data_IF_722622364833
#
_entry.id   IF_722622364833
#
_cell.length_a   1.000
_cell.length_b   1.000
_cell.length_c   1.000
_cell.angle_alpha   90.00
_cell.angle_beta   90.00
_cell.angle_gamma   90.00
#
_symmetry.space_group_name_H-M   'P 1'
#
loop_
_entity.id
_entity.type
_entity.pdbx_description
1 polymer ?
#
# COMPACT_ATOMS: atom_id res chain seq x y z
N UNK A 1 -0.67 -35.90 -5.76
CA UNK A 1 -1.38 -34.88 -5.78
C UNK A 1 0.06 -33.76 -6.19
N UNK A 2 -0.07 -33.63 -7.55
CA UNK A 2 0.62 -32.54 -7.95
C UNK A 2 0.75 -30.98 -7.19
N UNK A 3 1.82 -31.27 -6.66
CA UNK A 3 2.80 -30.04 -6.11
C UNK A 3 2.54 -28.52 -6.55
N UNK A 4 1.32 -27.73 -6.23
CA UNK A 4 1.70 -26.76 -6.43
C UNK A 4 3.21 -25.95 -6.77
N UNK A 5 3.41 -25.60 -7.78
CA UNK A 5 4.73 -24.68 -7.90
C UNK A 5 4.27 -23.18 -8.29
N UNK A 6 4.81 -22.50 -7.00
CA UNK A 6 4.89 -20.81 -7.32
C UNK A 6 6.00 -21.03 -8.53
N UNK A 7 5.47 -19.44 -9.10
CA UNK A 7 6.67 -18.98 -10.35
C UNK A 7 7.93 -18.34 -9.84
N UNK A 8 9.02 -18.68 -10.05
CA UNK A 8 10.26 -18.57 -9.93
C UNK A 8 10.87 -19.58 -8.62
N UNK A 9 9.74 -20.69 -8.46
CA UNK A 9 10.66 -21.27 -7.03
C UNK A 9 10.07 -20.91 -5.45
N UNK A 10 9.50 -19.37 -5.50
CA UNK A 10 9.19 -19.06 -4.06
C UNK A 10 8.36 -20.10 -3.98
N UNK A 11 8.45 -20.06 -1.94
CA UNK A 11 7.86 -20.49 -1.34
C UNK A 11 6.33 -20.00 -0.75
N UNK A 12 5.85 -20.85 0.24
CA UNK A 12 4.56 -20.00 0.26
C UNK A 12 4.71 -19.30 1.39
N UNK A 13 5.50 -18.82 1.95
CA UNK A 13 5.58 -17.85 3.03
C UNK A 13 7.16 -16.64 2.01
N UNK A 14 7.25 -16.73 1.09
CA UNK A 14 7.89 -15.85 0.49
C UNK A 14 7.00 -14.66 -0.11
N UNK A 15 7.80 -13.50 0.19
CA UNK A 15 7.73 -12.53 -0.83
C UNK A 15 8.24 -12.31 -2.21
N UNK A 16 7.27 -11.78 -3.27
CA UNK A 16 8.29 -11.31 -4.69
C UNK A 16 9.55 -10.22 -4.20
N UNK A 17 10.18 -10.04 -4.99
CA UNK A 17 11.38 -9.38 -4.58
C UNK A 17 10.94 -7.67 -4.93
N UNK A 18 11.14 -6.84 -3.77
CA UNK A 18 10.86 -6.07 -3.35
C UNK A 18 11.84 -4.36 -3.45
N UNK A 19 11.56 -3.68 -4.27
CA UNK A 19 12.20 -2.67 -4.35
C UNK A 19 11.25 -1.32 -3.72
N UNK A 20 12.02 -0.27 -2.99
CA UNK A 20 11.83 0.78 -3.13
C UNK A 20 12.76 2.04 -3.62
N UNK A 21 12.08 2.44 -4.61
CA UNK A 21 13.34 3.49 -4.95
C UNK A 21 13.08 5.10 -5.31
N UNK A 22 14.00 5.21 -4.64
CA UNK A 22 12.85 7.58 -4.08
C UNK A 22 13.27 8.11 -4.50
N UNK A 23 12.82 9.05 -4.61
CA UNK A 23 12.87 9.92 -5.45
C UNK A 23 13.22 10.30 -7.02
N UNK A 24 12.02 9.34 -7.22
CA UNK A 24 12.10 8.59 -8.81
C UNK A 24 11.41 9.81 -9.51
N UNK A 25 10.94 11.05 -9.31
CA UNK A 25 10.02 12.63 -9.69
C UNK A 25 10.54 13.42 -8.75
N UNK A 26 10.95 14.37 -9.60
CA UNK A 26 11.68 15.48 -9.05
C UNK A 26 10.83 16.32 -8.43
N UNK A 27 9.50 16.36 -9.01
CA UNK A 27 8.57 17.28 -8.81
C UNK A 27 7.63 17.78 -6.76
N UNK A 28 7.71 16.39 -6.77
CA UNK A 28 6.97 15.86 -5.68
C UNK A 28 7.88 15.92 -4.23
N UNK A 29 7.18 16.63 -3.53
CA UNK A 29 8.20 16.60 -1.91
C UNK A 29 8.72 14.90 -1.57
N UNK A 30 7.38 13.76 -1.77
CA UNK A 30 7.73 12.85 -2.06
C UNK A 30 7.77 11.73 -3.23
N UNK A 31 8.66 10.54 -3.43
CA UNK A 31 8.45 10.32 -4.89
C UNK A 31 9.47 8.79 -4.84
N UNK A 32 8.34 7.49 -4.63
CA UNK A 32 8.79 6.05 -4.99
C UNK A 32 8.58 5.63 -6.17
N UNK A 33 9.30 4.48 -7.17
CA UNK A 33 8.98 3.67 -7.57
C UNK A 33 8.73 2.87 -6.42
N UNK A 34 7.73 2.31 -6.33
CA UNK A 34 7.52 0.28 -5.43
C UNK A 34 7.19 -0.51 -6.68
N UNK A 35 7.94 -1.30 -6.12
CA UNK A 35 7.67 -2.89 -7.04
C UNK A 35 8.02 -4.08 -6.05
N UNK A 36 6.47 -4.64 -6.36
CA UNK A 36 6.56 -6.09 -5.66
C UNK A 36 6.41 -7.25 -6.98
N UNK A 37 7.93 -7.39 -7.51
CA UNK A 37 8.13 -8.45 -8.14
C UNK A 37 7.87 -7.95 -9.79
N UNK A 38 6.50 -8.24 -10.75
CA UNK A 38 5.97 -7.42 -11.83
C UNK A 38 5.20 -5.92 -11.67
N UNK A 39 4.85 -6.20 -10.05
CA UNK A 39 3.68 -5.13 -10.03
C UNK A 39 5.04 -3.80 -9.75
N UNK A 40 4.48 -2.56 -10.77
CA UNK A 40 4.67 -1.61 -9.89
C UNK A 40 4.17 -0.33 -9.97
N UNK A 41 4.28 0.35 -9.32
CA UNK A 41 3.61 1.58 -8.42
C UNK A 41 4.09 3.35 -8.00
N UNK A 42 4.24 3.74 -9.25
CA UNK A 42 4.44 5.41 -9.04
C UNK A 42 3.78 5.82 -7.59
N UNK A 43 4.27 5.84 -6.52
CA UNK A 43 3.84 6.73 -5.02
C UNK A 43 4.51 8.20 -4.91
N UNK A 44 3.82 9.55 -5.00
CA UNK A 44 4.17 10.56 -5.06
C UNK A 44 3.07 11.33 -3.28
N UNK A 45 4.47 11.73 -3.21
CA UNK A 45 3.44 12.49 -2.04
C UNK A 45 3.67 14.58 -2.18
N UNK A 46 2.75 14.98 -2.16
CA UNK A 46 2.43 16.40 -2.29
C UNK A 46 2.33 17.14 -1.15
N UNK A 47 2.97 18.17 -0.91
CA UNK A 47 2.68 18.77 0.21
C UNK A 47 1.55 20.36 0.22
N UNK A 48 0.27 20.04 0.63
CA UNK A 48 -0.49 21.77 0.18
C UNK A 48 -0.40 22.49 1.40
N UNK A 49 -0.48 23.60 1.44
CA UNK A 49 -0.17 24.66 2.81
C UNK A 49 -2.19 25.10 3.10
N UNK A 50 -3.04 24.02 3.24
CA UNK A 50 -4.11 23.73 3.13
C UNK A 50 -5.07 22.63 3.98
N UNK A 51 -6.10 22.89 4.44
CA UNK A 51 -6.96 21.71 4.83
C UNK A 51 -7.97 21.37 3.82
N UNK A 52 -8.53 20.53 3.84
CA UNK A 52 -10.57 20.31 3.12
C UNK A 52 -10.95 21.63 4.24
N UNK A 53 -12.15 22.05 3.80
CA UNK A 53 -13.19 22.68 4.39
C UNK A 53 -13.77 22.59 6.11
N UNK A 54 -13.69 20.70 5.69
CA UNK A 54 -14.18 20.30 7.35
C UNK A 54 -13.27 20.12 8.03
N UNK A 55 -11.73 20.33 7.73
CA UNK A 55 -10.42 20.78 8.66
C UNK A 55 -10.30 22.03 9.57
N UNK A 56 -10.92 22.90 8.43
CA UNK A 56 -10.42 24.57 8.88
C UNK A 56 -10.53 24.57 10.07
N UNK A 57 -9.22 25.76 10.77
CA UNK A 57 -10.05 25.60 11.94
C UNK A 57 -9.79 25.05 13.17
N UNK A 58 -9.05 24.05 12.93
CA UNK A 58 -9.48 22.38 13.71
C UNK A 58 -8.07 22.05 14.24
N UNK A 59 -6.67 23.10 14.17
CA UNK A 59 -5.23 22.74 14.34
C UNK A 59 -4.82 21.59 13.49
N UNK A 60 -5.58 20.86 12.83
CA UNK A 60 -5.56 19.19 12.26
C UNK A 60 -5.06 19.23 10.57
N UNK A 61 -3.65 18.85 10.69
CA UNK A 61 -3.43 18.84 8.92
C UNK A 61 -4.85 17.59 8.53
N UNK A 62 -4.58 16.83 7.23
CA UNK A 62 -4.90 15.56 6.61
C UNK A 62 -4.51 15.19 5.33
N UNK A 63 -4.02 13.50 5.69
CA UNK A 63 -3.84 12.45 4.27
C UNK A 63 -4.77 12.23 3.93
N UNK A 64 -4.81 12.42 2.32
CA UNK A 64 -5.53 12.05 1.28
C UNK A 64 -4.81 11.10 0.41
N UNK A 65 -5.70 10.30 -0.26
CA UNK A 65 -4.76 9.62 -1.55
C UNK A 65 -5.84 9.36 -2.41
N UNK A 66 -5.30 9.14 -4.17
CA UNK A 66 -5.98 8.61 -4.64
C UNK A 66 -5.34 7.89 -5.53
N UNK A 67 -6.17 6.85 -6.31
CA UNK A 67 -4.81 5.73 -6.94
C UNK A 67 -5.13 5.50 -8.26
N UNK A 68 -5.04 5.33 -9.09
CA UNK A 68 -5.01 4.79 -10.41
C UNK A 68 -4.66 3.73 -11.12
N UNK A 69 -5.05 3.34 -12.23
CA UNK A 69 -4.13 2.38 -13.20
C UNK A 69 -4.53 2.84 -14.63
N UNK A 70 -2.75 3.05 -15.26
CA UNK A 70 -2.25 2.87 -16.64
C UNK A 70 -3.30 1.71 -17.50
N UNK A 71 -4.09 2.93 -18.81
CA UNK A 71 -4.34 1.76 -19.44
C UNK A 71 -3.68 0.72 -20.14
N UNK A 72 -3.02 0.43 -20.26
CA UNK A 72 -1.93 -1.23 -20.46
C UNK A 72 -1.29 -1.42 -19.11
N UNK A 73 -1.55 -1.22 -17.79
CA UNK A 73 -0.95 -1.48 -16.41
C UNK A 73 -1.22 -2.99 -16.27
N UNK A 74 -2.14 -3.77 -17.25
CA UNK A 74 -2.86 -5.43 -17.79
C UNK A 74 -2.58 -5.77 -18.44
N UNK A 75 -2.87 -7.08 -19.02
CA UNK A 75 -2.89 -7.79 -19.97
C UNK A 75 -3.57 -6.71 -20.98
N UNK A 76 -4.61 -6.62 -20.78
CA UNK A 76 -5.63 -5.61 -22.03
C UNK A 76 -5.52 -4.06 -21.73
N UNK A 77 -6.08 -3.57 -22.36
CA UNK A 77 -6.20 -2.57 -22.38
C UNK A 77 -7.47 -1.53 -21.69
N UNK A 78 -7.46 -0.88 -20.80
CA UNK A 78 -8.42 -0.46 -19.85
C UNK A 78 -8.53 1.35 -20.50
N UNK A 79 -10.18 1.60 -20.59
CA UNK A 79 -9.97 3.24 -20.84
C UNK A 79 -9.53 3.81 -19.21
N UNK A 80 -8.82 4.68 -19.71
CA UNK A 80 -9.00 6.19 -18.48
C UNK A 80 -10.15 6.68 -17.74
N UNK A 81 -10.00 6.06 -16.62
CA UNK A 81 -11.59 6.72 -15.60
C UNK A 81 -11.60 7.71 -15.97
N UNK A 82 -10.38 9.09 -16.30
CA UNK A 82 -11.00 10.13 -16.26
C UNK A 82 -11.71 10.61 -17.22
N UNK A 83 -11.79 9.83 -18.72
CA UNK A 83 -12.58 9.88 -20.05
C UNK A 83 -13.70 9.18 -19.75
N UNK A 84 -13.83 8.72 -18.79
CA UNK A 84 -15.80 7.86 -18.72
C UNK A 84 -15.79 8.97 -17.53
N UNK A 85 -15.56 10.42 -17.21
CA UNK A 85 -16.32 11.28 -16.17
C UNK A 85 -16.03 10.99 -14.49
N UNK A 86 -16.17 9.27 -13.92
CA UNK A 86 -16.06 8.98 -13.24
C UNK A 86 -15.67 7.95 -13.00
N UNK A 87 -14.71 7.83 -11.37
CA UNK A 87 -14.23 6.27 -11.06
C UNK A 87 -15.22 5.20 -10.42
N UNK A 88 -14.61 4.06 -11.08
CA UNK A 88 -14.76 2.69 -10.62
C UNK A 88 -14.89 2.73 -8.91
N UNK A 89 -16.05 1.99 -8.50
CA UNK A 89 -16.15 1.97 -6.70
C UNK A 89 -14.52 1.13 -6.32
N UNK A 90 -14.08 0.17 -7.38
CA UNK A 90 -12.82 -0.21 -6.94
C UNK A 90 -11.79 0.76 -6.30
N UNK A 91 -11.40 1.64 -7.52
CA UNK A 91 -10.64 2.95 -7.44
C UNK A 91 -11.18 3.79 -5.97
N UNK A 92 -12.13 3.99 -6.03
CA UNK A 92 -12.59 4.74 -4.92
C UNK A 92 -12.64 4.02 -3.71
N UNK A 93 -12.64 2.61 -3.42
CA UNK A 93 -12.24 2.04 -2.67
C UNK A 93 -10.96 1.81 -1.90
N UNK A 94 -9.79 1.90 -2.68
CA UNK A 94 -8.43 1.97 -2.39
C UNK A 94 -7.99 3.08 -2.15
N UNK A 95 -8.02 4.01 -2.99
CA UNK A 95 -8.13 5.43 -2.34
C UNK A 95 -8.44 5.86 -1.29
N UNK A 96 -9.47 4.92 -0.44
CA UNK A 96 -10.00 5.32 0.87
C UNK A 96 -9.42 4.73 1.56
N UNK A 97 -9.24 3.27 1.52
CA UNK A 97 -8.20 2.21 1.95
C UNK A 97 -6.60 3.06 2.58
N UNK A 98 -5.89 3.17 1.44
CA UNK A 98 -4.85 3.96 1.39
C UNK A 98 -4.36 5.48 2.40
N UNK A 99 -5.35 6.60 2.54
CA UNK A 99 -5.41 7.74 3.02
C UNK A 99 -5.88 6.94 4.46
N UNK A 100 -6.54 5.86 4.77
CA UNK A 100 -6.64 5.55 6.08
C UNK A 100 -5.78 4.79 6.75
N UNK A 101 -4.94 4.36 5.85
CA UNK A 101 -4.02 3.73 6.54
C UNK A 101 -2.57 4.32 6.54
N UNK A 102 -2.45 5.50 6.13
CA UNK A 102 -1.42 6.52 6.40
C UNK A 102 -2.49 7.48 7.73
N UNK A 103 -3.41 7.64 7.55
CA UNK A 103 -4.23 8.21 8.80
C UNK A 103 -3.53 8.01 10.35
N UNK A 104 -3.87 6.28 10.12
CA UNK A 104 -3.80 5.56 11.43
C UNK A 104 -2.01 5.69 12.28
N UNK A 105 -1.10 5.79 10.77
CA UNK A 105 0.46 6.23 11.61
C UNK A 105 0.84 7.43 11.52
N UNK A 106 0.01 8.54 11.64
CA UNK A 106 0.23 10.19 11.73
C UNK A 106 -0.40 10.81 12.62
N UNK A 107 0.33 11.77 13.56
CA UNK A 107 -0.18 12.60 13.75
C UNK A 107 -0.49 14.18 13.40
N UNK A 108 -2.06 14.13 13.16
CA UNK A 108 -2.30 15.48 12.00
C UNK A 108 -2.47 16.28 13.20
N UNK A 109 -2.53 16.46 14.37
CA UNK A 109 -2.06 17.71 14.73
C UNK A 109 -0.65 18.32 14.44
N UNK A 110 0.27 17.54 14.99
CA UNK A 110 1.75 17.75 14.73
C UNK A 110 1.64 17.88 13.73
N UNK A 111 1.04 17.66 11.86
CA UNK A 111 0.98 17.78 10.79
C UNK A 111 0.57 19.11 10.49
N UNK A 112 -0.31 19.85 11.37
CA UNK A 112 -0.70 20.95 11.23
C UNK A 112 -1.72 21.23 10.41
N UNK A 113 -2.31 22.82 10.09
CA UNK A 113 -3.34 22.77 8.70
C UNK A 113 -2.36 22.34 7.33
N UNK A 114 -2.30 21.59 7.27
CA UNK A 114 -1.37 21.29 5.67
C UNK A 114 -2.34 19.62 5.25
N UNK A 115 -2.60 19.48 4.10
CA UNK A 115 -2.77 18.18 3.26
C UNK A 115 -1.55 17.48 3.03
N UNK A 116 -1.01 16.51 2.80
CA UNK A 116 -0.60 15.03 2.31
C UNK A 116 -1.41 14.94 1.39
N UNK A 117 -1.27 15.24 0.30
CA UNK A 117 -2.12 14.34 -1.23
C UNK A 117 -1.02 13.09 -1.55
N UNK A 118 -1.60 12.10 -1.31
CA UNK A 118 -0.59 10.52 -1.69
C UNK A 118 -1.36 10.09 -3.10
N UNK A 119 -0.46 10.17 -4.45
CA UNK A 119 -0.73 9.49 -5.78
C UNK A 119 -0.96 8.81 -5.79
N UNK A 120 -0.73 7.42 -6.21
CA UNK A 120 -0.43 6.04 -6.55
C UNK A 120 -1.36 5.48 -7.99
N UNK A 121 -0.37 5.54 -8.83
CA UNK A 121 -0.08 5.28 -10.34
C UNK A 121 0.26 3.84 -10.79
N UNK A 122 -0.32 2.63 -11.29
CA UNK A 122 -0.10 1.61 -11.19
C UNK A 122 0.47 1.76 -12.55
N UNK A 123 1.73 1.00 -12.95
CA UNK A 123 2.39 1.32 -13.91
C UNK A 123 2.02 -0.16 -14.62
N UNK A 124 2.16 -1.05 -13.69
CA UNK A 124 2.23 -2.65 -14.07
C UNK A 124 1.77 -3.44 -13.19
N UNK A 125 0.55 -3.90 -13.13
CA UNK A 125 -0.11 -4.89 -12.48
C UNK A 125 -0.05 -6.49 -12.99
N UNK A 126 1.01 -7.19 -11.51
CA UNK A 126 1.00 -8.48 -11.37
C UNK A 126 0.45 -8.81 -10.15
N UNK A 127 -0.82 -8.82 -9.54
CA UNK A 127 -1.35 -8.99 -7.98
C UNK A 127 -0.62 -7.77 -7.36
N UNK A 128 -1.74 -7.71 -6.35
CA UNK A 128 -1.15 -7.10 -5.03
C UNK A 128 -0.79 -5.32 -5.25
N UNK A 129 -1.78 -4.78 -6.13
CA UNK A 129 -1.56 -3.15 -6.49
C UNK A 129 -1.96 -2.46 -5.59
N UNK A 130 -2.88 -2.68 -4.44
CA UNK A 130 -3.54 -2.06 -3.22
C UNK A 130 -2.39 -1.89 -2.57
N UNK A 131 -1.80 -3.24 -2.48
CA UNK A 131 -0.64 -3.44 -0.89
C UNK A 131 0.61 -2.44 -1.39
N UNK A 132 1.08 -2.65 -2.84
CA UNK A 132 2.43 -2.00 -3.28
C UNK A 132 1.67 -0.47 -3.14
N UNK A 133 0.48 -0.27 -3.34
CA UNK A 133 0.60 1.30 -3.27
C UNK A 133 0.58 1.75 -1.71
N UNK A 134 0.04 0.92 -1.08
CA UNK A 134 0.24 1.45 0.51
C UNK A 134 1.94 1.79 1.45
N UNK A 135 2.39 0.45 0.85
CA UNK A 135 3.61 0.25 1.31
C UNK A 135 4.25 1.27 0.50
N UNK A 136 4.17 2.04 -0.79
CA UNK A 136 5.29 2.77 -1.30
C UNK A 136 4.69 4.50 -1.12
N UNK A 137 3.26 4.25 -1.08
CA UNK A 137 2.88 5.66 -0.53
C UNK A 137 3.34 6.33 1.07
N UNK A 138 3.24 5.10 1.89
CA UNK A 138 4.44 5.62 3.17
C UNK A 138 5.52 5.82 3.00
N UNK A 139 6.49 5.13 1.97
CA UNK A 139 8.12 5.81 1.94
C UNK A 139 8.01 7.21 1.43
N UNK A 140 7.28 7.56 0.43
CA UNK A 140 6.72 8.93 -0.25
C UNK A 140 6.38 9.94 0.75
N UNK A 141 5.24 9.76 1.50
CA UNK A 141 4.77 10.57 3.07
C UNK A 141 6.16 11.01 3.40
N UNK A 142 6.88 9.69 4.00
CA UNK A 142 8.02 10.09 4.96
C UNK A 142 9.00 11.06 4.53
N UNK A 143 9.01 11.32 2.82
CA UNK A 143 10.17 11.38 2.35
C UNK A 143 9.42 12.92 2.27
N UNK A 144 8.20 13.06 2.28
CA UNK A 144 7.75 14.72 1.73
C UNK A 144 7.45 14.90 3.39
N UNK A 145 7.19 14.40 4.44
CA UNK A 145 7.64 14.98 6.11
C UNK A 145 9.16 15.36 5.77
N UNK A 146 10.05 14.76 5.76
CA UNK A 146 11.43 14.96 5.92
C UNK A 146 11.85 15.77 5.33
N UNK A 147 11.23 16.78 3.69
CA UNK A 147 11.07 17.74 3.14
C UNK A 147 10.84 18.72 4.33
N UNK A 148 9.11 18.76 4.52
CA UNK A 148 8.54 19.84 5.64
C UNK A 148 9.60 20.03 6.92
N UNK A 149 10.47 18.83 7.58
CA UNK A 149 11.50 19.13 8.44
C UNK A 149 12.42 20.02 8.41
N UNK A 150 12.98 19.77 7.39
CA UNK A 150 14.29 20.10 6.78
C UNK A 150 13.91 22.08 5.91
N UNK A 151 12.30 22.13 6.09
CA UNK A 151 12.15 23.68 5.70
C UNK A 151 12.29 24.14 6.85
N UNK A 152 11.85 23.72 8.26
CA UNK A 152 11.36 24.14 9.05
C UNK A 152 10.22 24.61 9.12
N UNK A 153 9.59 23.97 8.92
CA UNK A 153 7.91 23.99 8.07
C UNK A 153 7.42 22.83 9.88
N UNK A 154 8.01 21.79 10.13
CA UNK A 154 7.68 20.81 11.15
C UNK A 154 8.49 21.03 12.41
N UNK A 155 8.48 21.07 13.55
CA UNK A 155 9.48 21.12 14.75
C UNK A 155 9.99 19.51 14.91
N UNK A 156 8.85 18.63 14.55
CA UNK A 156 9.06 17.03 15.12
C UNK A 156 8.15 16.38 13.83
N UNK A 157 8.57 14.94 13.79
CA UNK A 157 7.92 14.50 12.80
C UNK A 157 6.58 14.04 13.28
N UNK A 158 5.49 14.17 12.56
CA UNK A 158 4.14 13.18 12.61
C UNK A 158 4.05 12.34 12.63
N UNK A 159 4.80 11.30 12.03
CA UNK A 159 5.18 10.16 12.09
C UNK A 159 5.01 9.38 13.33
N UNK A 160 4.42 8.92 14.06
CA UNK A 160 4.18 7.78 14.63
C UNK A 160 4.61 6.55 14.53
N UNK A 161 4.73 5.48 13.79
CA UNK A 161 4.72 4.09 12.70
C UNK A 161 5.21 4.19 11.62
N UNK A 162 5.46 2.96 11.82
CA UNK A 162 5.24 2.54 9.89
C UNK A 162 4.18 1.97 9.81
N UNK A 163 3.86 1.59 8.24
CA UNK A 163 2.50 1.04 7.59
C UNK A 163 2.65 0.60 6.51
N UNK A 164 2.37 -0.86 6.05
CA UNK A 164 2.95 -1.62 5.06
C UNK A 164 0.96 -2.70 4.84
N UNK A 165 1.74 -3.45 3.87
CA UNK A 165 0.30 -3.88 3.44
C UNK A 165 0.96 -4.71 2.54
N UNK A 166 0.31 -6.73 2.34
CA UNK A 166 0.31 -8.04 1.74
C UNK A 166 -1.07 -8.33 1.58
N UNK A 167 -0.79 -9.25 0.40
CA UNK A 167 -1.77 -9.76 -0.31
C UNK A 167 -1.27 -11.25 0.30
N UNK A 168 -2.25 -12.05 1.08
CA UNK A 168 -2.19 -13.48 1.49
C UNK A 168 -3.44 -14.06 0.45
N UNK A 169 -3.47 -15.63 0.42
CA UNK A 169 -4.66 -16.05 0.11
C UNK A 169 -4.30 -17.87 0.29
N UNK A 170 -5.49 -18.38 -0.21
CA UNK A 170 -5.44 -20.37 -0.21
C UNK A 170 -5.78 -20.43 -1.47
N UNK A 171 -4.55 -21.10 -2.00
CA UNK A 171 -4.66 -21.61 -3.33
C UNK A 171 -4.23 -23.16 -3.78
N UNK A 172 -5.13 -24.09 -4.16
CA UNK A 172 -5.46 -25.63 -3.99
C UNK A 172 -5.33 -26.12 -2.09
N UNK A 173 -5.35 -25.28 -1.48
CA UNK A 173 -5.80 -25.47 -0.12
C UNK A 173 -4.41 -25.26 1.01
N UNK A 174 -3.38 -24.59 0.21
CA UNK A 174 -2.10 -24.14 0.75
C UNK A 174 -2.27 -22.28 0.79
N UNK A 175 -1.85 -22.08 2.26
CA UNK A 175 -1.88 -20.86 2.88
C UNK A 175 -0.44 -19.94 1.96
N UNK A 176 -0.40 -18.71 1.31
CA UNK A 176 0.34 -18.40 0.29
C UNK A 176 0.14 -16.62 0.39
N UNK A 177 1.68 -16.50 0.65
CA UNK A 177 1.86 -14.93 1.03
C UNK A 177 2.47 -14.16 -0.21
N UNK A 178 1.42 -12.91 -0.33
CA UNK A 178 2.32 -12.39 -1.66
C UNK A 178 1.86 -13.14 -2.83
N UNK A 179 0.48 -12.76 -3.37
CA UNK A 179 0.04 -13.12 -3.76
C UNK A 179 0.30 -12.89 -5.51
N UNK A 180 0.98 -13.02 -6.70
CA UNK A 180 0.41 -12.56 -8.03
C UNK A 180 -0.23 -13.31 -8.67
N UNK A 181 -0.58 -11.88 -9.95
CA UNK A 181 -1.97 -12.23 -10.49
C UNK A 181 -2.28 -13.75 -10.75
N UNK A 182 -1.76 -14.84 -11.28
CA UNK A 182 -2.32 -16.02 -11.28
C UNK A 182 -2.59 -16.59 -10.45
N UNK A 183 -1.73 -16.30 -9.20
CA UNK A 183 -2.78 -17.09 -7.80
C UNK A 183 -3.61 -16.36 -7.15
N UNK A 184 -3.63 -15.17 -7.80
CA UNK A 184 -4.90 -14.14 -6.87
C UNK A 184 -6.06 -14.72 -7.73
N UNK A 185 -6.17 -14.80 -9.18
CA UNK A 185 -7.07 -15.16 -9.73
C UNK A 185 -7.82 -16.49 -9.78
N UNK A 186 -6.93 -17.27 -9.31
CA UNK A 186 -7.21 -18.67 -9.09
C UNK A 186 -7.34 -19.12 -7.99
N UNK A 187 -7.38 -18.36 -6.73
CA UNK A 187 -7.30 -18.25 -5.37
C UNK A 187 -8.49 -19.32 -4.48
N UNK A 188 -8.65 -19.67 -4.03
CA UNK A 188 -10.03 -19.55 -3.13
C UNK A 188 -10.27 -18.75 -2.15
N UNK A 189 -9.47 -18.19 -1.23
CA UNK A 189 -9.59 -17.05 -0.71
C UNK A 189 -8.76 -16.30 -0.71
N UNK A 190 -9.21 -14.87 -1.34
CA UNK A 190 -7.76 -13.61 -1.15
C UNK A 190 -8.31 -13.40 0.44
N UNK A 191 -6.74 -12.71 0.47
CA UNK A 191 -7.44 -11.51 1.70
C UNK A 191 -6.20 -10.15 1.57
N UNK A 192 -6.35 -9.15 1.82
CA UNK A 192 -5.45 -8.39 2.44
C UNK A 192 -5.12 -7.67 3.89
N UNK A 193 -4.26 -7.27 4.16
CA UNK A 193 -3.73 -7.08 5.45
C UNK A 193 -2.79 -5.99 5.47
N UNK A 194 -3.43 -5.13 6.55
CA UNK A 194 -2.63 -3.67 6.61
C UNK A 194 -2.11 -3.54 8.38
N UNK A 195 -0.91 -3.61 8.40
CA UNK A 195 -0.57 -3.40 9.61
C UNK A 195 0.14 -2.16 9.65
N UNK A 196 0.54 -2.25 10.96
CA UNK A 196 1.45 -0.75 11.79
C UNK A 196 2.70 -1.87 12.05
N UNK A 197 4.02 -1.09 11.87
CA UNK A 197 5.16 -1.71 12.36
C UNK A 197 5.24 -1.99 13.70
N UNK A 198 4.72 -1.59 14.60
CA UNK A 198 4.02 -2.06 15.72
C UNK A 198 3.49 -3.29 15.86
N UNK A 199 3.00 -3.82 15.02
CA UNK A 199 2.04 -5.23 14.67
C UNK A 199 0.75 -4.61 14.66
N UNK A 200 -0.09 -3.79 15.39
CA UNK A 200 -1.39 -3.16 15.31
C UNK A 200 -1.92 -3.51 13.77
N UNK A 201 -2.72 -4.16 13.76
CA UNK A 201 -3.86 -4.67 12.43
C UNK A 201 -4.97 -2.81 11.90
N UNK A 202 -4.35 -2.92 10.50
CA UNK A 202 -5.33 -1.34 10.18
C UNK A 202 -6.71 -1.80 9.49
N UNK A 203 -6.46 -2.72 9.02
CA UNK A 203 -7.11 -3.43 8.13
C UNK A 203 -7.39 -4.94 7.59
N UNK A 204 -8.52 -5.23 7.87
CA UNK A 204 -7.76 -6.80 7.25
C UNK A 204 -9.60 -6.76 6.29
N UNK A 205 -8.78 -7.30 5.18
CA UNK A 205 -10.10 -7.35 3.93
C UNK A 205 -10.18 -8.95 2.92
N UNK A 206 -10.76 -9.55 3.67
CA UNK A 206 -10.81 -11.17 2.93
C UNK A 206 -12.11 -11.25 2.43
N UNK A 207 -11.74 -12.41 0.96
CA UNK A 207 -13.09 -12.37 0.46
C UNK A 207 -13.11 -14.66 0.34
N UNK A 208 -14.10 -15.35 0.36
CA UNK A 208 -14.17 -16.47 -0.42
C UNK A 208 -14.36 -16.39 -0.98
N UNK A 209 -13.84 -16.96 -2.52
CA UNK A 209 -14.31 -17.51 -4.03
C UNK A 209 -15.41 -18.65 -4.03
N UNK A 210 -15.79 -18.96 -3.36
CA UNK A 210 -16.26 -20.53 -3.25
C UNK A 210 -16.96 -21.36 -1.85
N UNK A 211 -15.99 -22.01 -1.62
CA UNK A 211 -15.97 -22.35 -0.36
C UNK A 211 -15.86 -21.64 1.14
N UNK A 212 -16.34 -20.96 2.36
CA UNK A 212 -16.03 -20.28 3.64
C UNK A 212 -14.77 -21.08 3.89
N UNK A 213 -13.93 -20.03 4.34
CA UNK A 213 -12.40 -20.30 4.82
C UNK A 213 -12.95 -20.60 6.18
N UNK A 214 -12.11 -21.46 7.08
CA UNK A 214 -12.16 -21.71 8.84
C UNK A 214 -11.39 -20.75 9.31
N UNK A 215 -11.58 -20.65 10.64
CA UNK A 215 -10.76 -19.54 11.45
C UNK A 215 -9.71 -20.40 11.37
N UNK A 216 -9.30 -21.70 11.11
CA UNK A 216 -7.53 -21.93 11.35
C UNK A 216 -6.65 -21.07 10.26
N UNK A 217 -7.56 -21.69 8.83
CA UNK A 217 -6.73 -20.97 7.80
C UNK A 217 -6.98 -19.18 8.20
N UNK A 218 -8.25 -18.67 8.42
CA UNK A 218 -7.78 -17.35 8.88
C UNK A 218 -6.40 -16.90 9.96
N UNK A 219 -6.23 -17.81 10.76
CA UNK A 219 -5.20 -17.44 11.61
C UNK A 219 -3.86 -17.69 10.86
N UNK A 220 -3.86 -19.10 9.83
CA UNK A 220 -2.55 -18.72 9.07
C UNK A 220 -2.38 -17.90 8.31
N UNK A 221 -3.36 -17.30 7.73
CA UNK A 221 -3.19 -16.31 6.96
C UNK A 221 -2.66 -15.17 7.00
N UNK A 222 -3.45 -14.71 8.53
CA UNK A 222 -2.91 -13.62 9.71
C UNK A 222 -1.64 -13.97 9.49
N UNK A 223 -0.98 -14.91 10.41
CA UNK A 223 0.65 -15.09 10.56
C UNK A 223 1.35 -14.75 9.54
N UNK A 224 1.09 -15.51 8.40
CA UNK A 224 1.77 -15.29 7.10
C UNK A 224 1.50 -13.84 6.54
N UNK A 225 1.05 -12.74 6.86
CA UNK A 225 0.82 -11.35 6.67
C UNK A 225 1.81 -10.66 7.23
N UNK A 226 1.92 -10.54 9.07
CA UNK A 226 2.66 -10.89 9.92
C UNK A 226 4.26 -10.91 9.95
N UNK A 227 4.37 -11.83 8.99
CA UNK A 227 5.76 -12.02 8.52
C UNK A 227 6.44 -11.22 7.18
N UNK A 228 5.50 -11.39 6.58
CA UNK A 228 5.34 -10.31 5.13
C UNK A 228 5.06 -9.21 5.62
N UNK A 229 4.71 -8.25 6.28
CA UNK A 229 4.76 -6.99 6.44
C UNK A 229 6.07 -6.45 7.66
N UNK A 230 6.27 -7.03 8.49
CA UNK A 230 7.00 -7.52 8.94
C UNK A 230 8.62 -7.05 8.21
N UNK A 231 8.82 -7.93 7.22
CA UNK A 231 9.96 -7.89 5.93
C UNK A 231 9.68 -6.44 5.23
N UNK A 232 8.57 -5.93 4.74
CA UNK A 232 8.54 -4.85 4.42
C UNK A 232 8.70 -3.69 5.04
N UNK A 233 8.26 -3.82 6.36
CA UNK A 233 8.64 -2.90 7.11
C UNK A 233 10.33 -2.52 7.34
N UNK A 234 11.24 -3.71 7.50
CA UNK A 234 12.63 -3.45 6.84
C UNK A 234 12.89 -3.15 5.47
N UNK A 235 12.18 -3.47 5.01
CA UNK A 235 12.97 -2.45 3.26
C UNK A 235 12.19 -1.26 3.03
N UNK A 236 11.08 -0.78 3.74
CA UNK A 236 11.00 0.22 4.39
C UNK A 236 12.30 1.33 4.98
N UNK A 237 12.30 0.98 5.93
CA UNK A 237 13.43 1.41 6.62
C UNK A 237 14.86 1.47 5.93
N UNK A 238 15.22 0.33 5.49
CA UNK A 238 16.17 0.28 4.99
C UNK A 238 16.82 1.00 3.75
N UNK A 239 15.43 1.48 2.89
CA UNK A 239 15.17 2.54 1.59
C UNK A 239 15.33 4.01 2.59
N UNK A 240 14.84 4.08 3.55
CA UNK A 240 14.37 5.71 4.09
C UNK A 240 15.67 6.10 4.72
N UNK A 241 16.64 4.59 5.45
CA UNK A 241 18.33 5.02 6.20
C UNK A 241 17.72 5.04 7.61
N UNK A 242 16.74 4.58 7.92
CA UNK A 242 16.41 4.96 9.33
C UNK A 242 16.38 3.21 10.09
N UNK A 243 16.73 3.27 11.43
CA UNK A 243 16.74 2.31 12.29
C UNK A 243 15.33 0.95 12.28
#
# INVERSE_FOLDING_TARGET
>A
MSSFVRTAGRGAADLRPVTLERHYTVHAEGSVLVSFGQTRVLCTASVEEKVPPHKRGSGEGWVTAEYGMLPRSTHTRSDREAARGKQSGRTQEIQRLIGRSMRTVFDLSALGERTLHLDCDVIQADGGTRTAAITGAFVAAHDAVTWLLAQGKLEASPIRDFVAAVSVGIVQGVPLLDLEYNEDSACDTDMNVVMTGSGGFVEVQGTAEGVPFTRAEMDALLGLAGQGIATLVRAQKQALGVA
#
